data_IF_879953514410
#
_entry.id   IF_879953514410
#
_cell.length_a   1.000
_cell.length_b   1.000
_cell.length_c   1.000
_cell.angle_alpha   90.00
_cell.angle_beta   90.00
_cell.angle_gamma   90.00
#
_symmetry.space_group_name_H-M   'P 1'
#
loop_
_entity.id
_entity.type
_entity.pdbx_description
1 polymer ?
#
# COMPACT_ATOMS: atom_id res chain seq x y z
N UNK A 1 6.02 1.00 -20.02
CA UNK A 1 5.46 -0.36 -19.41
C UNK A 1 5.40 -1.45 -20.86
N UNK A 2 5.56 -2.20 -20.54
CA UNK A 2 5.25 -3.65 -21.91
C UNK A 2 3.45 -3.83 -21.42
N UNK A 3 3.15 -4.14 -22.61
CA UNK A 3 2.05 -5.59 -22.62
C UNK A 3 1.96 -6.65 -21.91
N UNK A 4 1.21 -7.11 -20.54
CA UNK A 4 1.67 -8.00 -20.16
C UNK A 4 1.87 -7.50 -18.78
N UNK A 5 3.37 -6.75 -18.69
CA UNK A 5 3.87 -6.25 -17.39
C UNK A 5 3.44 -5.70 -16.65
N UNK A 6 3.38 -5.71 -15.04
CA UNK A 6 3.23 -5.92 -13.13
C UNK A 6 3.46 -4.41 -13.50
N UNK A 7 2.23 -3.47 -13.04
CA UNK A 7 2.14 -2.67 -12.41
C UNK A 7 1.41 -2.65 -11.02
N UNK A 8 2.48 -1.97 -10.20
CA UNK A 8 1.75 -1.55 -8.48
C UNK A 8 1.12 -0.56 -8.84
N UNK A 9 -0.57 -0.63 -8.54
CA UNK A 9 -1.12 0.59 -8.45
C UNK A 9 -1.71 1.19 -6.93
N UNK A 10 -1.26 1.39 -6.44
CA UNK A 10 -1.65 2.44 -4.87
C UNK A 10 -1.64 0.58 -3.75
N UNK A 11 -0.18 0.03 -4.14
CA UNK A 11 -0.39 -1.36 -3.62
C UNK A 11 -1.12 -2.24 -4.10
N UNK A 12 -1.95 -2.09 -5.16
CA UNK A 12 -2.07 -3.53 -6.00
C UNK A 12 -1.35 -3.82 -7.71
N UNK A 13 -1.23 -4.71 -7.41
CA UNK A 13 -0.32 -5.10 -8.38
C UNK A 13 -1.33 -5.65 -9.60
N UNK A 14 -1.35 -4.85 -10.51
CA UNK A 14 -2.27 -4.66 -11.89
C UNK A 14 -1.41 -5.06 -12.98
N UNK A 15 -1.99 -5.74 -13.90
CA UNK A 15 -1.35 -6.70 -15.39
C UNK A 15 -2.16 -5.65 -16.32
N UNK A 16 -0.75 -5.01 -17.80
CA UNK A 16 -0.96 -4.39 -18.25
C UNK A 16 -1.60 -5.14 -19.51
N UNK A 17 -3.03 -3.99 -19.57
CA UNK A 17 -3.80 -5.14 -21.11
C UNK A 17 -4.01 -4.41 -22.33
N UNK A 18 -3.68 -3.12 -21.98
CA UNK A 18 -3.85 -1.70 -23.05
C UNK A 18 -2.64 -0.96 -22.46
N UNK A 19 -2.12 0.21 -23.64
CA UNK A 19 -1.60 1.40 -23.44
C UNK A 19 -1.58 2.37 -24.37
N UNK A 20 -0.91 3.05 -24.47
CA UNK A 20 -1.08 4.35 -25.41
C UNK A 20 -0.36 5.59 -24.62
N UNK A 21 0.22 6.60 -26.11
CA UNK A 21 0.39 7.90 -25.51
C UNK A 21 -0.64 8.75 -25.98
N UNK A 22 -1.24 10.00 -25.22
CA UNK A 22 -1.63 11.16 -25.86
C UNK A 22 -1.06 12.37 -25.39
N UNK A 23 -0.12 12.82 -26.58
CA UNK A 23 0.65 13.86 -26.71
C UNK A 23 2.53 13.27 -25.98
N UNK A 24 2.49 14.23 -24.57
CA UNK A 24 3.42 13.90 -23.95
C UNK A 24 3.01 13.01 -22.43
N UNK A 25 2.06 12.58 -22.48
CA UNK A 25 1.58 11.58 -21.54
C UNK A 25 1.32 10.51 -21.66
N UNK A 26 1.74 9.39 -20.94
CA UNK A 26 1.39 7.61 -21.06
C UNK A 26 0.25 7.61 -20.39
N UNK A 27 -0.38 6.44 -21.07
CA UNK A 27 -1.39 5.32 -20.08
C UNK A 27 -1.68 4.41 -20.49
N UNK A 28 -2.02 3.69 -19.93
CA UNK A 28 -2.29 1.79 -19.58
C UNK A 28 -3.38 1.83 -19.12
N UNK A 29 -4.10 0.35 -19.56
CA UNK A 29 -5.26 -0.19 -18.83
C UNK A 29 -5.08 -1.09 -18.37
N UNK A 30 -5.83 -1.56 -17.39
CA UNK A 30 -5.77 -2.98 -16.63
C UNK A 30 -6.94 -3.41 -15.92
N UNK A 31 -7.11 -4.94 -16.34
CA UNK A 31 -8.59 -5.64 -15.45
C UNK A 31 -8.35 -5.37 -14.15
N UNK A 32 -9.27 -5.51 -13.64
CA UNK A 32 -9.39 -5.49 -11.83
C UNK A 32 -10.57 -6.70 -12.09
N UNK A 33 -10.08 -7.93 -10.97
CA UNK A 33 -10.62 -8.70 -10.32
C UNK A 33 -11.76 -8.25 -9.51
N UNK A 34 -13.16 -9.01 -9.45
CA UNK A 34 -13.58 -8.79 -8.27
C UNK A 34 -13.44 -9.20 -7.21
N UNK A 35 -12.22 -9.89 -6.53
CA UNK A 35 -11.53 -10.21 -5.71
C UNK A 35 -10.58 -8.67 -5.26
N UNK A 36 -10.05 -7.93 -6.02
CA UNK A 36 -9.00 -7.02 -6.22
C UNK A 36 -10.04 -6.12 -6.00
N UNK A 37 -11.56 -5.43 -6.16
CA UNK A 37 -12.37 -4.36 -6.29
C UNK A 37 -12.78 -4.79 -4.65
N UNK A 38 -12.63 -6.01 -3.73
CA UNK A 38 -13.11 -6.32 -2.86
C UNK A 38 -12.72 -6.42 -1.34
N UNK A 39 -11.13 -6.20 -1.57
CA UNK A 39 -10.07 -5.76 -1.04
C UNK A 39 -9.22 -4.68 -0.49
N UNK A 40 -9.51 -3.98 -1.76
CA UNK A 40 -8.65 -3.00 -1.90
C UNK A 40 -9.70 -1.79 -2.28
N UNK A 41 -9.35 -0.36 -2.15
CA UNK A 41 -10.08 0.39 -2.14
C UNK A 41 -10.52 1.08 -4.00
N UNK A 42 -9.60 -0.10 -4.84
CA UNK A 42 -9.71 0.74 -6.06
C UNK A 42 -10.76 0.66 -6.78
N UNK A 43 -12.20 -0.16 -5.94
CA UNK A 43 -13.69 0.11 -6.48
C UNK A 43 -14.22 1.70 -6.61
N UNK A 44 -13.64 2.17 -5.67
CA UNK A 44 -13.99 3.96 -5.35
C UNK A 44 -13.68 5.05 -6.15
N UNK A 45 -12.37 4.69 -7.05
CA UNK A 45 -11.61 5.06 -7.54
C UNK A 45 -12.36 5.94 -8.45
N UNK A 46 -12.30 7.35 -8.90
CA UNK A 46 -12.82 7.97 -10.20
C UNK A 46 -11.78 8.56 -10.97
N UNK A 47 -12.11 9.55 -11.61
CA UNK A 47 -11.37 10.15 -12.65
C UNK A 47 -10.66 11.47 -11.65
N UNK A 48 -9.37 11.36 -11.97
CA UNK A 48 -8.93 12.74 -11.12
C UNK A 48 -8.17 11.68 -9.60
N UNK A 49 -8.15 10.53 -9.26
CA UNK A 49 -8.08 10.34 -7.94
C UNK A 49 -6.34 9.77 -8.37
N UNK A 50 -5.69 10.17 -7.10
CA UNK A 50 -4.45 10.23 -7.55
C UNK A 50 -3.72 9.30 -7.01
N UNK A 51 -2.85 8.31 -7.84
CA UNK A 51 -2.51 6.98 -7.39
C UNK A 51 -1.14 6.51 -7.13
N UNK A 52 -0.59 6.10 -6.84
CA UNK A 52 0.56 5.53 -6.26
C UNK A 52 1.54 4.31 -7.38
N UNK A 53 2.13 4.84 -8.12
CA UNK A 53 2.67 4.16 -8.89
C UNK A 53 4.15 3.27 -8.77
N UNK A 54 4.30 2.16 -8.99
CA UNK A 54 6.10 1.39 -8.93
C UNK A 54 5.76 0.33 -10.32
N UNK A 55 7.14 0.64 -10.62
CA UNK A 55 7.18 -0.71 -11.85
C UNK A 55 7.37 -2.17 -10.91
N UNK A 56 7.31 -2.78 -11.38
CA UNK A 56 8.19 -4.46 -11.14
C UNK A 56 9.73 -4.65 -10.85
N UNK A 57 9.88 -4.18 -9.97
CA UNK A 57 11.14 -5.09 -9.59
C UNK A 57 11.50 -6.02 -10.52
N UNK A 58 13.31 -5.85 -11.15
CA UNK A 58 13.95 -6.71 -11.90
C UNK A 58 15.14 -7.13 -11.00
N UNK A 59 15.74 -8.37 -11.54
CA UNK A 59 16.51 -9.39 -10.81
C UNK A 59 17.80 -8.08 -11.29
N UNK A 60 18.55 -7.85 -10.14
CA UNK A 60 19.76 -6.51 -9.53
C UNK A 60 19.20 -5.87 -9.42
N UNK A 61 17.89 -4.82 -9.09
CA UNK A 61 17.35 -3.69 -8.71
C UNK A 61 17.92 -3.48 -7.35
N UNK A 62 17.93 -2.87 -6.67
CA UNK A 62 17.87 -2.14 -5.24
C UNK A 62 16.19 -2.17 -4.92
N UNK A 63 16.72 -3.02 -3.69
CA UNK A 63 15.43 -3.26 -2.87
C UNK A 63 15.73 -2.03 -1.54
N UNK A 64 14.61 -1.37 -1.75
CA UNK A 64 14.25 -0.39 -0.44
C UNK A 64 13.26 -0.80 0.09
N UNK A 65 13.39 -0.93 1.63
CA UNK A 65 12.44 -1.36 2.85
C UNK A 65 12.41 -2.59 2.37
N UNK A 66 11.29 -3.19 2.48
CA UNK A 66 10.52 -4.62 2.48
C UNK A 66 10.28 -5.40 1.10
N UNK A 67 10.13 -6.40 1.32
CA UNK A 67 9.34 -7.66 0.28
C UNK A 67 8.34 -6.67 -0.04
N UNK A 68 7.59 -6.15 -0.82
CA UNK A 68 6.51 -5.35 -1.20
C UNK A 68 5.54 -6.13 -2.56
N UNK A 69 4.69 -7.27 -2.66
CA UNK A 69 4.04 -8.16 -3.37
C UNK A 69 3.11 -7.57 -4.39
N UNK A 70 2.65 -6.42 -3.91
CA UNK A 70 1.44 -5.86 -4.60
C UNK A 70 0.14 -6.59 -4.06
N UNK A 71 0.06 -7.97 -3.22
CA UNK A 71 -0.97 -8.53 -2.90
C UNK A 71 -1.28 -7.49 -1.73
N UNK A 72 -2.24 -6.57 -1.94
CA UNK A 72 -3.07 -5.89 -0.71
C UNK A 72 -4.18 -7.39 0.21
N UNK A 73 -4.19 -7.05 1.55
CA UNK A 73 -4.54 -8.08 2.44
C UNK A 73 -6.05 -7.22 2.26
N UNK A 74 -6.34 -6.32 2.46
CA UNK A 74 -7.22 -5.11 3.16
C UNK A 74 -7.31 -4.05 3.34
N UNK A 75 -8.24 -3.21 3.63
CA UNK A 75 -8.41 -1.54 3.87
C UNK A 75 -8.30 -1.04 5.30
N UNK A 76 -7.31 -0.24 5.56
CA UNK A 76 -6.95 0.62 6.65
C UNK A 76 -7.91 1.83 6.51
N UNK A 77 -8.31 2.12 7.58
CA UNK A 77 -8.40 3.66 8.24
C UNK A 77 -8.06 4.57 8.33
N UNK A 78 -7.56 5.81 8.03
CA UNK A 78 -7.10 6.64 9.15
C UNK A 78 -7.46 6.98 10.07
N UNK A 79 -7.04 7.24 11.12
CA UNK A 79 -7.38 7.88 12.52
C UNK A 79 -7.10 8.94 12.83
N UNK A 80 -5.75 9.38 12.85
CA UNK A 80 -5.73 10.67 12.76
C UNK A 80 -4.24 10.78 12.27
N UNK A 81 -3.67 12.06 11.51
CA UNK A 81 -2.67 12.58 11.25
C UNK A 81 -2.25 13.85 11.84
N UNK A 82 -0.78 13.94 12.50
CA UNK A 82 -0.84 14.67 13.28
C UNK A 82 1.10 15.10 13.40
N UNK A 83 1.49 16.23 13.13
CA UNK A 83 2.51 16.83 12.63
C UNK A 83 3.75 15.97 13.93
N UNK A 84 4.72 16.06 13.65
CA UNK A 84 5.88 15.67 13.96
C UNK A 84 7.10 16.38 13.63
N UNK A 85 7.67 17.56 13.86
CA UNK A 85 8.43 18.49 13.32
C UNK A 85 8.31 18.44 11.55
N UNK A 86 8.91 18.16 10.83
CA UNK A 86 8.61 18.05 9.45
C UNK A 86 7.53 16.71 8.92
N UNK A 87 7.69 15.86 9.43
CA UNK A 87 6.95 14.64 9.41
C UNK A 87 5.52 14.58 9.72
N UNK A 88 5.35 13.56 9.24
CA UNK A 88 3.68 13.33 9.74
C UNK A 88 3.75 12.08 10.63
N UNK A 89 3.28 11.87 11.91
CA UNK A 89 2.60 10.90 12.41
C UNK A 89 1.07 10.55 11.81
N UNK A 90 0.77 9.30 11.52
CA UNK A 90 -0.50 8.75 10.86
C UNK A 90 -0.86 7.79 12.05
N UNK A 91 -1.80 7.37 12.79
CA UNK A 91 -2.60 6.10 12.95
C UNK A 91 -3.33 5.71 12.11
N UNK A 92 -3.77 4.91 11.89
CA UNK A 92 -4.19 3.60 11.16
C UNK A 92 -4.98 2.89 12.28
N UNK A 93 -6.19 2.14 11.41
CA UNK A 93 -7.46 1.24 12.38
C UNK A 93 -7.29 0.09 10.98
N UNK A 94 -6.38 -1.13 11.55
CA UNK A 94 -6.53 -2.37 10.61
C UNK A 94 -7.45 -3.29 10.79
N UNK A 95 -8.59 -4.16 9.57
CA UNK A 95 -8.53 -4.92 10.17
C UNK A 95 -8.60 -6.04 11.30
N UNK A 96 -9.83 -6.70 12.30
CA UNK A 96 -9.13 -7.44 13.04
C UNK A 96 -8.34 -8.66 12.44
N UNK A 97 -9.06 -8.82 11.27
CA UNK A 97 -8.51 -10.61 11.25
C UNK A 97 -6.69 -9.97 10.69
N UNK A 98 -5.93 -8.73 10.02
CA UNK A 98 -4.89 -8.43 9.74
C UNK A 98 -3.82 -8.01 11.21
N UNK A 99 -4.35 -7.26 12.39
CA UNK A 99 -4.29 -6.65 13.14
C UNK A 99 -2.95 -7.56 13.92
N UNK A 100 -2.91 -9.04 14.24
CA UNK A 100 -1.74 -9.62 14.89
C UNK A 100 -0.88 -9.85 13.90
N UNK A 101 -1.08 -9.58 12.74
CA UNK A 101 0.38 -9.59 11.86
C UNK A 101 1.16 -8.45 11.49
N UNK A 102 0.51 -7.22 12.07
CA UNK A 102 1.37 -5.91 12.12
C UNK A 102 2.24 -5.86 13.95
N UNK A 103 3.61 -5.81 13.73
CA UNK A 103 4.49 -5.67 14.77
C UNK A 103 4.69 -4.31 15.12
N UNK A 104 5.26 -3.85 15.86
CA UNK A 104 5.99 -2.63 16.07
C UNK A 104 7.86 -2.74 16.13
N UNK A 105 8.10 -2.08 14.71
CA UNK A 105 9.24 -2.00 14.55
C UNK A 105 9.28 -3.56 13.22
N UNK A 106 8.34 -3.68 12.90
CA UNK A 106 8.44 -4.42 11.76
C UNK A 106 7.53 -3.59 10.49
N UNK A 107 7.37 -4.30 9.34
CA UNK A 107 6.89 -3.61 7.58
C UNK A 107 5.83 -3.84 7.65
N UNK A 108 5.08 -2.43 7.19
CA UNK A 108 3.57 -2.97 6.61
C UNK A 108 3.67 -1.80 5.59
N UNK A 109 2.85 -2.31 4.05
CA UNK A 109 2.66 -1.11 3.37
C UNK A 109 1.32 -0.46 2.96
N UNK A 110 1.28 0.48 3.10
CA UNK A 110 0.37 1.33 2.74
C UNK A 110 0.24 2.10 1.49
N UNK A 111 -0.55 1.98 0.83
CA UNK A 111 -1.08 2.68 -0.61
C UNK A 111 0.60 2.11 -1.50
N UNK A 112 1.01 0.72 -1.44
CA UNK A 112 2.01 0.18 -2.15
C UNK A 112 3.50 1.35 -1.52
N UNK A 113 3.45 1.96 -0.64
CA UNK A 113 4.43 2.52 0.27
C UNK A 113 4.81 1.48 1.39
N UNK A 114 6.35 0.80 1.31
CA UNK A 114 6.98 0.33 2.43
C UNK A 114 7.34 1.74 3.93
N UNK A 115 6.84 0.99 5.02
CA UNK A 115 6.73 1.66 6.02
C UNK A 115 6.79 1.10 6.95
N UNK A 116 7.58 1.27 8.10
CA UNK A 116 7.97 0.92 9.34
C UNK A 116 7.50 1.42 10.24
N UNK A 117 6.41 0.35 11.13
CA UNK A 117 5.36 0.63 12.05
C UNK A 117 6.13 1.25 13.33
N UNK A 118 5.54 2.20 13.82
CA UNK A 118 6.12 2.63 15.04
C UNK A 118 5.68 2.10 16.49
N UNK A 119 4.39 1.71 16.64
CA UNK A 119 4.10 1.80 17.65
C UNK A 119 2.46 1.03 17.37
N UNK A 120 1.66 -0.12 18.36
CA UNK A 120 0.76 -1.09 18.14
C UNK A 120 0.22 -1.11 19.16
N UNK A 121 -1.45 -0.77 18.84
CA UNK A 121 -1.82 -0.92 20.31
C UNK A 121 -3.53 -1.19 19.58
N UNK A 122 -3.62 -2.97 20.10
CA UNK A 122 -4.95 -3.42 19.63
C UNK A 122 -4.71 -3.46 17.87
N UNK A 123 -5.92 -3.16 17.58
CA UNK A 123 -6.00 -3.30 16.03
C UNK A 123 -5.25 -1.83 15.22
N UNK A 124 -4.78 -1.07 16.03
CA UNK A 124 -4.30 0.43 16.07
C UNK A 124 -2.78 0.66 15.79
N UNK A 125 -2.07 0.72 14.42
CA UNK A 125 -1.10 0.91 14.68
C UNK A 125 -0.51 2.25 14.05
N UNK A 126 0.71 2.73 14.45
CA UNK A 126 1.23 4.23 13.79
C UNK A 126 2.86 4.24 12.83
N UNK A 127 2.28 5.04 11.83
CA UNK A 127 3.83 5.09 11.08
C UNK A 127 4.47 6.92 11.51
N UNK A 128 5.56 6.85 10.97
CA UNK A 128 6.13 8.42 10.60
C UNK A 128 6.27 8.63 8.94
N UNK A 129 6.05 8.98 8.62
CA UNK A 129 6.17 9.80 6.91
C UNK A 129 6.98 11.29 7.38
N UNK A 130 8.27 11.02 6.63
CA UNK A 130 8.97 11.68 6.56
C UNK A 130 8.47 12.78 5.24
N UNK A 131 9.47 13.75 5.26
CA UNK A 131 8.85 14.79 4.32
C UNK A 131 8.85 14.72 2.42
N UNK A 132 10.05 13.52 2.13
CA UNK A 132 10.56 13.41 0.91
C UNK A 132 9.02 12.22 0.71
N UNK A 133 8.55 11.55 1.56
CA UNK A 133 7.84 10.49 0.95
C UNK A 133 5.82 11.23 0.96
N UNK A 134 5.98 12.39 1.60
CA UNK A 134 4.93 13.03 1.91
C UNK A 134 4.72 13.83 0.43
N UNK A 135 5.55 14.63 0.14
CA UNK A 135 6.23 15.13 -1.53
C UNK A 135 5.64 14.18 -2.72
N UNK A 136 6.03 12.71 -2.65
CA UNK A 136 6.51 11.98 -3.79
C UNK A 136 5.13 10.51 -3.76
N UNK A 137 4.19 10.93 -2.78
CA UNK A 137 3.13 9.69 -2.54
C UNK A 137 1.74 10.30 -2.40
N UNK A 138 1.04 9.71 -2.49
CA UNK A 138 -0.50 9.85 -2.08
C UNK A 138 -0.77 9.98 -0.43
N UNK A 139 0.57 10.05 0.31
CA UNK A 139 0.17 9.96 1.47
C UNK A 139 0.57 11.25 2.11
N UNK A 140 0.79 12.29 1.61
CA UNK A 140 0.97 13.94 1.75
C UNK A 140 -0.38 14.47 2.07
N UNK A 141 -1.37 13.79 1.06
CA UNK A 141 -3.17 14.17 1.66
C UNK A 141 -3.64 13.48 2.22
N UNK A 142 -3.25 12.19 3.25
CA UNK A 142 -4.52 11.47 4.09
C UNK A 142 -4.64 12.84 5.19
N UNK A 143 -6.14 12.59 5.54
CA UNK A 143 -6.49 12.78 6.02
C UNK A 143 -7.52 12.25 6.97
N UNK A 144 -7.75 12.60 8.21
CA UNK A 144 -8.69 11.38 9.05
C UNK A 144 -10.21 10.89 8.74
N UNK A 145 -10.76 8.97 8.19
CA UNK A 145 -11.42 8.44 7.95
C UNK A 145 -10.73 8.35 6.62
N UNK A 146 -10.53 8.46 6.09
CA UNK A 146 -10.23 7.93 4.43
C UNK A 146 -9.34 6.79 4.29
N UNK A 147 -9.17 5.69 3.26
CA UNK A 147 -8.88 4.61 3.78
C UNK A 147 -7.95 4.30 2.73
N UNK A 148 -7.13 3.23 2.51
CA UNK A 148 -6.15 3.19 2.51
C UNK A 148 -5.52 1.53 2.15
N UNK A 149 -5.23 1.08 1.17
CA UNK A 149 -4.51 -0.32 0.83
C UNK A 149 -3.64 -0.08 1.59
N UNK A 150 -3.84 -1.81 2.35
CA UNK A 150 -2.76 -2.37 3.39
C UNK A 150 -2.43 -3.82 2.87
N UNK A 151 -1.29 -4.11 2.81
CA UNK A 151 -0.89 -5.00 2.49
C UNK A 151 0.33 -5.42 4.04
N UNK A 152 0.53 -6.59 4.43
CA UNK A 152 1.04 -7.21 5.65
C UNK A 152 2.54 -7.55 5.35
N UNK A 153 3.47 -7.60 6.19
CA UNK A 153 5.02 -8.34 6.12
C UNK A 153 4.91 -9.69 5.47
N UNK A 154 4.91 -9.92 4.38
CA UNK A 154 5.23 -11.37 3.92
C UNK A 154 5.67 -12.47 4.34
N UNK A 155 6.58 -12.20 5.27
CA UNK A 155 6.94 -13.32 6.54
C UNK A 155 6.26 -13.18 7.65
N UNK A 156 5.18 -12.48 7.95
CA UNK A 156 4.08 -12.55 9.04
C UNK A 156 3.08 -13.26 8.54
N UNK A 157 2.91 -13.01 7.12
CA UNK A 157 1.52 -14.27 6.33
C UNK A 157 1.83 -15.65 6.41
N UNK A 158 3.32 -16.28 6.14
CA UNK A 158 3.50 -17.24 6.19
C UNK A 158 3.18 -17.70 7.89
N UNK A 159 4.44 -17.09 8.57
CA UNK A 159 4.46 -17.33 9.80
C UNK A 159 2.56 -17.79 10.91
N UNK A 160 1.97 -16.78 10.34
CA UNK A 160 0.83 -17.07 11.19
C UNK A 160 -0.12 -18.31 10.52
N UNK A 161 0.24 -18.40 9.27
CA UNK A 161 -0.18 -19.44 8.73
C UNK A 161 0.27 -20.98 9.23
N UNK A 162 1.62 -20.85 9.60
CA UNK A 162 1.74 -22.27 10.12
C UNK A 162 1.85 -22.42 11.63
N UNK A 163 1.44 -21.07 12.35
CA UNK A 163 1.46 -21.36 13.33
C UNK A 163 -0.28 -21.83 13.51
N UNK A 164 -1.20 -21.33 13.03
CA UNK A 164 -2.64 -21.80 12.38
C UNK A 164 -2.93 -23.40 12.55
N UNK A 165 -2.09 -23.75 12.24
CA UNK A 165 -2.13 -25.42 12.04
C UNK A 165 -2.00 -26.55 12.80
N UNK A 166 -2.03 -26.03 13.91
CA UNK A 166 -2.54 -26.83 15.46
C UNK A 166 -4.20 -26.31 15.41
#
# INVERSE_FOLDING_TARGET
>A
VDMGASICCSGACLTVVDKGADGVDGWFAADVSAETLSKTTLGDWREGTPVNFERALKVGDEMGGHIVSGHVDGVAQVISVTPEGDSRRIQFEAPDALSPMIAAKGSVTIDGVSLTVNDVAGNQFGINVIPHTLENTTLGKLEPGLRVNLEIDMLARYVARLVQQD
#
